data_IF_389178021774
#
_entry.id   IF_389178021774
#
_cell.length_a   1.000
_cell.length_b   1.000
_cell.length_c   1.000
_cell.angle_alpha   90.00
_cell.angle_beta   90.00
_cell.angle_gamma   90.00
#
_symmetry.space_group_name_H-M   'P 1'
#
loop_
_entity.id
_entity.type
_entity.pdbx_description
1 polymer ?
#
# COMPACT_ATOMS: atom_id res chain seq x y z
N UNK A 1 3.47 40.69 36.13
CA UNK A 1 3.94 40.34 35.45
C UNK A 1 5.46 39.74 35.29
N UNK A 2 6.45 40.46 36.08
CA UNK A 2 7.66 39.63 36.58
C UNK A 2 7.46 37.93 36.50
N UNK A 3 6.72 37.14 37.22
CA UNK A 3 6.21 35.68 37.11
C UNK A 3 6.21 35.07 36.08
N UNK A 4 5.55 36.01 35.16
CA UNK A 4 4.91 35.26 33.85
C UNK A 4 6.21 35.33 32.87
N UNK A 5 7.07 35.93 32.70
CA UNK A 5 8.22 35.26 31.53
C UNK A 5 9.03 34.36 32.22
N UNK A 6 9.09 33.71 32.91
CA UNK A 6 9.97 32.41 33.69
C UNK A 6 9.08 30.72 33.40
N UNK A 7 7.57 31.55 33.00
CA UNK A 7 6.86 30.68 32.67
C UNK A 7 6.48 30.56 31.44
N UNK A 8 6.56 31.42 30.64
CA UNK A 8 6.51 31.49 29.12
C UNK A 8 8.23 30.75 28.31
N UNK A 9 8.86 30.69 29.21
CA UNK A 9 10.07 30.55 28.76
C UNK A 9 10.47 29.44 29.08
N UNK A 10 9.81 28.58 30.11
CA UNK A 10 9.32 26.81 30.12
C UNK A 10 8.62 26.87 29.42
N UNK A 11 7.51 27.19 28.73
CA UNK A 11 6.59 26.50 27.98
C UNK A 11 6.99 26.41 26.98
N UNK A 12 7.81 27.43 26.11
CA UNK A 12 8.73 28.09 24.85
C UNK A 12 9.85 26.66 25.04
N UNK A 13 10.73 26.24 25.89
CA UNK A 13 11.48 25.02 26.31
C UNK A 13 10.64 23.77 25.76
N UNK A 14 9.64 23.69 26.72
CA UNK A 14 8.71 22.27 26.52
C UNK A 14 8.37 22.18 24.99
N UNK A 15 7.78 23.32 24.13
CA UNK A 15 7.12 23.21 23.15
C UNK A 15 8.68 23.03 22.01
N UNK A 16 9.46 23.03 22.66
CA UNK A 16 10.97 23.59 21.43
C UNK A 16 11.39 22.33 21.60
N UNK A 17 10.99 21.16 22.78
CA UNK A 17 11.71 19.55 23.28
C UNK A 17 10.76 18.81 22.10
N UNK A 18 9.38 19.31 22.37
CA UNK A 18 8.30 18.38 21.38
C UNK A 18 8.47 18.22 19.99
N UNK A 19 8.89 19.77 19.53
CA UNK A 19 8.88 19.57 18.53
C UNK A 19 10.35 18.54 17.76
N UNK A 20 11.77 19.14 18.82
CA UNK A 20 12.64 17.83 18.68
C UNK A 20 12.59 16.87 18.25
N UNK A 21 12.14 16.62 19.71
CA UNK A 21 12.16 14.88 19.36
C UNK A 21 11.14 14.73 18.22
N UNK A 22 10.08 15.38 18.11
CA UNK A 22 9.17 14.73 16.40
C UNK A 22 10.34 14.92 15.20
N UNK A 23 10.99 15.72 15.23
CA UNK A 23 12.01 15.93 13.93
C UNK A 23 13.02 14.41 14.22
N UNK A 24 13.66 14.48 15.16
CA UNK A 24 14.76 13.23 15.61
C UNK A 24 14.03 11.81 15.14
N UNK A 25 12.78 11.54 15.77
CA UNK A 25 12.39 10.97 15.56
C UNK A 25 12.01 10.17 14.13
N UNK A 26 11.25 11.28 13.33
CA UNK A 26 11.07 11.56 12.33
C UNK A 26 12.01 10.77 11.22
N UNK A 27 13.86 11.68 11.51
CA UNK A 27 14.99 11.06 11.16
C UNK A 27 15.01 10.10 11.31
N UNK A 28 15.82 9.46 12.42
CA UNK A 28 15.58 8.22 12.51
C UNK A 28 14.58 6.56 12.07
N UNK A 29 13.10 7.38 12.02
CA UNK A 29 12.12 6.65 11.02
C UNK A 29 12.66 6.68 9.75
N UNK A 30 13.17 7.72 9.01
CA UNK A 30 13.84 7.73 7.72
C UNK A 30 14.53 7.03 7.59
N UNK A 31 15.90 6.75 8.08
CA UNK A 31 16.95 6.73 7.82
C UNK A 31 17.63 5.28 8.54
N UNK A 32 17.00 5.01 9.97
CA UNK A 32 17.03 3.83 10.30
C UNK A 32 16.05 2.96 9.71
N UNK A 33 15.28 3.01 9.65
CA UNK A 33 14.42 1.62 8.67
C UNK A 33 14.59 2.11 6.99
N UNK A 34 15.31 2.90 6.62
CA UNK A 34 16.34 3.12 5.17
C UNK A 34 14.97 3.36 4.45
N UNK A 35 13.66 4.33 4.67
CA UNK A 35 13.00 3.77 3.81
C UNK A 35 12.77 3.70 2.48
N UNK A 36 13.80 4.54 1.90
CA UNK A 36 14.11 4.72 -0.06
C UNK A 36 14.84 3.31 -0.42
N UNK A 37 15.04 2.67 0.24
CA UNK A 37 15.54 1.68 -0.20
C UNK A 37 14.10 0.61 -0.16
N UNK A 38 13.67 0.02 0.21
CA UNK A 38 12.18 -0.57 -0.10
C UNK A 38 11.41 -0.40 -1.19
N UNK A 39 10.97 -1.18 -1.74
CA UNK A 39 9.58 -1.24 -2.79
C UNK A 39 8.63 -0.83 -2.28
N UNK A 40 7.71 0.43 -2.51
CA UNK A 40 6.18 0.58 -2.09
C UNK A 40 5.21 0.30 -3.30
N UNK A 41 4.03 0.15 -2.48
CA UNK A 41 2.65 -0.16 -3.07
C UNK A 41 1.69 0.66 -2.72
N UNK A 42 1.11 1.07 -3.54
CA UNK A 42 0.00 1.92 -3.56
C UNK A 42 -1.60 1.32 -2.72
N UNK A 43 -1.24 0.17 -2.42
CA UNK A 43 -2.53 -0.59 -1.67
C UNK A 43 -4.20 -0.09 -2.27
N UNK A 44 -3.99 -0.28 -3.66
CA UNK A 44 -5.44 0.46 -4.01
C UNK A 44 -5.47 1.22 -4.40
N UNK A 45 -5.24 2.57 -3.42
CA UNK A 45 -5.26 3.79 -3.94
C UNK A 45 -4.28 4.53 -5.18
N UNK A 46 -5.97 4.42 -6.28
CA UNK A 46 -5.74 4.89 -7.85
C UNK A 46 -5.17 5.98 -7.69
N UNK A 47 -5.23 7.19 -7.41
CA UNK A 47 -5.57 8.58 -7.30
C UNK A 47 -3.63 8.81 -6.87
N UNK A 48 -3.27 7.87 -5.85
CA UNK A 48 -1.85 7.84 -5.59
C UNK A 48 -0.59 7.43 -6.32
N UNK A 49 -1.52 6.41 -6.75
CA UNK A 49 -1.14 5.58 -8.23
C UNK A 49 -0.61 6.68 -8.91
N UNK A 50 -1.54 7.23 -9.60
CA UNK A 50 -1.89 8.21 -11.05
C UNK A 50 -0.45 9.53 -10.40
N UNK A 51 -0.91 10.47 -9.17
CA UNK A 51 -0.32 11.30 -8.58
C UNK A 51 1.30 11.53 -8.70
N UNK A 52 1.98 9.72 -8.86
CA UNK A 52 3.22 9.52 -8.42
C UNK A 52 3.87 9.05 -9.88
N UNK A 53 2.91 9.03 -11.06
CA UNK A 53 2.86 8.29 -12.47
C UNK A 53 3.78 7.34 -12.30
N UNK A 54 2.66 6.27 -11.41
CA UNK A 54 3.55 5.06 -11.47
C UNK A 54 2.45 4.15 -12.28
N UNK A 55 0.91 4.69 -12.59
CA UNK A 55 -0.17 3.86 -12.69
C UNK A 55 0.35 3.15 -14.44
N UNK A 56 -0.38 1.90 -14.53
CA UNK A 56 -0.02 1.65 -16.17
C UNK A 56 -1.73 1.19 -16.57
N UNK A 57 -2.56 0.60 -16.10
CA UNK A 57 -3.77 0.03 -16.31
C UNK A 57 -4.09 -0.66 -15.10
N UNK A 58 -5.48 -0.22 -15.16
CA UNK A 58 -6.42 -1.32 -14.81
C UNK A 58 -6.86 -2.42 -14.89
N UNK A 59 -7.19 -3.36 -13.40
CA UNK A 59 -7.74 -4.61 -13.87
C UNK A 59 -8.91 -4.99 -13.42
N UNK A 60 -9.54 -5.58 -14.11
CA UNK A 60 -11.33 -6.65 -14.12
C UNK A 60 -11.02 -7.40 -12.41
N UNK A 61 -11.77 -6.95 -12.12
CA UNK A 61 -12.84 -8.08 -10.82
C UNK A 61 -14.13 -8.48 -10.73
N UNK A 62 -13.94 -9.65 -9.90
CA UNK A 62 -15.58 -10.47 -9.97
C UNK A 62 -15.57 -10.63 -8.20
N UNK A 63 -16.70 -10.43 -7.71
CA UNK A 63 -17.01 -10.80 -5.96
C UNK A 63 -17.50 -12.06 -6.09
N UNK A 64 -16.83 -12.90 -5.33
CA UNK A 64 -17.71 -14.19 -5.37
C UNK A 64 -17.71 -14.42 -3.87
N UNK A 65 -19.09 -14.38 -3.26
CA UNK A 65 -20.82 -14.50 -4.41
C UNK A 65 -20.74 -13.11 -4.84
N UNK A 66 -21.44 -12.72 -5.86
CA UNK A 66 -21.91 -11.18 -5.95
C UNK A 66 -22.63 -10.46 -4.98
N UNK A 67 -21.71 -9.41 -4.80
CA UNK A 67 -22.72 -8.39 -3.77
C UNK A 67 -22.56 -6.91 -4.29
N UNK A 68 -23.28 -6.29 -4.23
CA UNK A 68 -23.86 -5.15 -4.86
C UNK A 68 -22.79 -3.94 -4.58
N UNK A 69 -21.99 -3.88 -3.26
CA UNK A 69 -21.59 -2.78 -2.44
C UNK A 69 -20.03 -2.76 -1.97
N UNK A 70 -19.28 -3.69 -2.48
CA UNK A 70 -17.88 -3.40 -1.90
C UNK A 70 -17.12 -2.36 -2.92
N UNK A 71 -16.72 -1.61 -2.85
CA UNK A 71 -15.84 -0.44 -3.35
C UNK A 71 -13.79 -1.29 -3.14
N UNK A 72 -13.96 -1.53 -4.45
CA UNK A 72 -12.56 -2.59 -4.91
C UNK A 72 -12.10 -1.70 -5.79
N UNK A 73 -10.44 -1.79 -5.78
CA UNK A 73 -9.77 -1.51 -6.87
C UNK A 73 -8.62 -2.41 -7.27
N UNK A 74 -8.25 -2.67 -8.17
CA UNK A 74 -7.12 -3.36 -8.45
C UNK A 74 -6.40 -3.08 -10.07
N UNK A 75 -5.49 -2.59 -9.59
CA UNK A 75 -4.57 -1.89 -11.12
C UNK A 75 -3.13 -2.75 -10.95
N UNK A 76 -2.32 -2.39 -12.02
CA UNK A 76 -0.81 -2.23 -12.55
C UNK A 76 -0.21 -1.42 -12.35
N UNK A 77 1.16 -1.10 -11.57
CA UNK A 77 1.67 -0.06 -11.60
C UNK A 77 3.03 -0.40 -11.77
N UNK A 78 3.97 0.48 -12.15
CA UNK A 78 5.58 0.33 -11.95
C UNK A 78 5.92 0.32 -11.20
N UNK A 79 6.51 -0.98 -10.23
CA UNK A 79 7.07 -0.67 -9.03
C UNK A 79 8.53 0.57 -9.22
N UNK A 80 8.29 1.06 -7.37
CA UNK A 80 8.78 2.46 -7.36
C UNK A 80 9.62 2.47 -5.86
N UNK A 81 10.59 3.08 -5.56
CA UNK A 81 10.80 3.46 -3.66
C UNK A 81 10.37 5.00 -4.01
N UNK A 82 10.41 5.26 -2.17
CA UNK A 82 10.64 6.76 -2.05
C UNK A 82 12.16 7.33 -2.62
N UNK A 83 12.14 8.66 -2.55
CA UNK A 83 13.37 9.46 -3.21
C UNK A 83 14.01 9.51 -1.52
N UNK A 84 15.57 9.17 -2.04
CA UNK A 84 16.60 9.10 -0.33
C UNK A 84 16.27 9.96 0.43
N UNK A 85 15.57 11.11 0.44
CA UNK A 85 15.22 11.85 1.74
C UNK A 85 13.80 12.65 1.55
N UNK A 86 12.91 12.09 0.83
CA UNK A 86 11.22 12.28 0.87
C UNK A 86 10.58 11.04 0.64
N UNK A 87 9.83 11.30 0.84
CA UNK A 87 8.43 10.32 0.62
C UNK A 87 7.50 10.82 -0.74
N UNK A 88 7.82 11.66 -0.54
CA UNK A 88 6.72 12.54 -2.16
C UNK A 88 7.58 12.43 -3.24
N UNK A 89 9.25 12.38 -3.45
CA UNK A 89 9.72 11.97 -4.34
C UNK A 89 9.59 10.06 -4.57
N UNK A 90 9.46 10.38 -6.16
CA UNK A 90 9.57 8.49 -6.60
C UNK A 90 10.25 8.43 -7.69
N UNK A 91 11.51 7.17 -7.10
CA UNK A 91 12.08 6.70 -8.00
C UNK A 91 11.51 5.51 -8.63
N UNK A 92 11.36 5.23 -10.10
CA UNK A 92 11.07 3.82 -10.58
C UNK A 92 12.34 2.78 -10.60
N UNK A 93 12.18 1.38 -10.43
CA UNK A 93 13.04 0.67 -10.31
C UNK A 93 13.33 -0.24 -11.45
N UNK A 94 12.77 0.10 -12.57
CA UNK A 94 12.73 -0.41 -13.96
C UNK A 94 14.19 -1.08 -14.14
N UNK A 95 15.53 -0.72 -13.56
CA UNK A 95 16.24 -1.35 -13.92
C UNK A 95 17.25 -2.01 -12.86
N UNK A 96 16.94 -2.31 -11.97
CA UNK A 96 17.34 -3.23 -10.72
C UNK A 96 16.74 -4.14 -10.68
N UNK A 97 15.61 -4.28 -11.09
CA UNK A 97 14.85 -5.86 -11.20
C UNK A 97 13.86 -6.20 -12.08
N UNK A 98 14.21 -7.91 -12.07
CA UNK A 98 13.53 -8.48 -12.57
C UNK A 98 11.65 -8.23 -12.96
N UNK A 99 11.46 -7.49 -12.18
CA UNK A 99 9.98 -7.42 -11.97
C UNK A 99 9.65 -6.16 -11.98
N UNK A 100 9.78 -5.31 -13.01
CA UNK A 100 9.03 -3.80 -12.90
C UNK A 100 8.28 -3.55 -12.64
N UNK A 101 6.91 -4.04 -12.47
CA UNK A 101 6.05 -3.87 -12.51
C UNK A 101 4.99 -4.78 -11.06
N UNK A 102 4.47 -4.29 -10.82
CA UNK A 102 3.20 -4.74 -9.46
C UNK A 102 2.14 -5.04 -9.63
N UNK A 103 0.94 -5.90 -8.96
CA UNK A 103 -0.78 -5.34 -8.98
C UNK A 103 -0.58 -4.67 -7.59
N UNK A 104 -1.33 -3.93 -7.45
CA UNK A 104 -2.13 -2.86 -6.36
C UNK A 104 -3.37 -2.97 -6.14
N UNK A 105 -3.49 -3.89 -4.83
CA UNK A 105 -4.89 -3.68 -5.19
C UNK A 105 -5.62 -3.21 -3.22
N UNK A 106 -6.75 -3.08 -3.08
CA UNK A 106 -7.50 -2.29 -2.07
C UNK A 106 -7.05 -3.54 -1.14
N UNK A 107 -6.27 -3.34 0.23
CA UNK A 107 -6.04 -4.65 1.18
C UNK A 107 -7.37 -4.30 2.43
N UNK A 108 -8.25 -3.10 2.03
CA UNK A 108 -9.24 -2.88 3.48
C UNK A 108 -10.37 -2.17 2.41
N UNK A 109 -11.44 -2.51 3.08
CA UNK A 109 -13.25 -1.37 2.96
C UNK A 109 -12.86 -0.49 3.69
N UNK A 110 -13.62 0.79 2.83
CA UNK A 110 -13.23 2.24 3.23
C UNK A 110 -13.56 2.35 5.05
N UNK A 111 -14.16 1.46 5.15
CA UNK A 111 -14.67 1.34 6.98
C UNK A 111 -13.57 0.57 7.85
N UNK A 112 -13.30 0.07 7.04
CA UNK A 112 -11.72 -1.12 7.84
C UNK A 112 -12.52 -1.96 8.63
N UNK A 113 -13.81 -2.93 8.06
CA UNK A 113 -14.21 -3.62 8.93
C UNK A 113 -14.19 -4.79 7.59
N UNK A 114 -13.67 -4.69 6.10
CA UNK A 114 -13.16 -5.94 5.82
C UNK A 114 -11.71 -5.81 5.16
N UNK A 115 -11.00 -7.17 5.47
CA UNK A 115 -9.76 -7.26 4.86
C UNK A 115 -9.49 -7.93 3.34
N UNK A 116 -8.82 -7.77 2.83
CA UNK A 116 -8.70 -8.87 1.33
C UNK A 116 -7.17 -9.18 1.52
N UNK A 117 -7.23 -10.73 1.60
CA UNK A 117 -5.92 -11.13 1.84
C UNK A 117 -5.95 -12.03 0.28
N UNK A 118 -4.78 -12.13 0.03
CA UNK A 118 -3.80 -12.77 -0.98
C UNK A 118 -3.60 -14.35 -0.65
N UNK A 119 -4.61 -15.12 -1.45
CA UNK A 119 -4.68 -16.32 -1.65
C UNK A 119 -2.86 -16.90 -1.85
N UNK A 120 -2.85 -18.05 -1.79
CA UNK A 120 -1.31 -18.66 -2.36
C UNK A 120 -1.53 -18.94 -3.77
N UNK A 121 -0.71 -18.30 -4.85
CA UNK A 121 -0.98 -18.71 -5.92
C UNK A 121 0.37 -19.38 -6.56
N UNK A 122 0.50 -20.77 -7.27
CA UNK A 122 1.35 -21.20 -7.20
C UNK A 122 2.07 -21.39 -8.82
N UNK A 123 1.61 -20.30 -9.52
CA UNK A 123 1.81 -20.16 -10.82
C UNK A 123 2.47 -18.81 -11.28
N UNK A 124 2.13 -17.44 -10.05
CA UNK A 124 3.17 -16.37 -10.56
C UNK A 124 4.86 -16.71 -10.55
N UNK A 125 5.28 -15.52 -11.46
CA UNK A 125 6.07 -14.83 -11.41
C UNK A 125 7.12 -14.64 -9.74
N UNK A 126 6.49 -13.51 -8.80
CA UNK A 126 6.96 -13.89 -7.72
C UNK A 126 5.87 -13.17 -7.30
N UNK A 127 5.99 -13.00 -4.97
CA UNK A 127 5.34 -12.47 -4.78
C UNK A 127 5.83 -12.60 -3.22
N UNK A 128 4.99 -11.11 -2.67
CA UNK A 128 5.15 -10.87 -0.69
C UNK A 128 3.77 -11.19 -1.01
N UNK A 129 3.59 -11.12 1.20
CA UNK A 129 1.88 -11.49 1.36
C UNK A 129 0.77 -10.44 1.13
N UNK A 130 1.22 -9.15 0.84
CA UNK A 130 0.12 -8.25 -0.23
C UNK A 130 0.29 -7.75 -1.84
N UNK A 131 1.26 -8.74 -2.91
CA UNK A 131 1.85 -7.64 -3.19
C UNK A 131 2.25 -8.60 -4.63
N UNK A 132 1.69 -8.72 -5.74
CA UNK A 132 1.96 -9.64 -6.95
C UNK A 132 3.42 -8.64 -7.37
N UNK A 133 4.30 -8.93 -7.65
CA UNK A 133 5.23 -8.82 -8.80
C UNK A 133 5.54 -9.87 -10.45
N UNK A 134 5.77 -8.44 -11.26
CA UNK A 134 5.02 -9.09 -12.44
C UNK A 134 6.43 -8.68 -13.80
N UNK A 135 7.21 -9.40 -14.25
CA UNK A 135 7.61 -9.20 -15.34
C UNK A 135 7.43 -7.83 -16.28
N UNK A 136 6.27 -8.26 -16.75
CA UNK A 136 5.69 -7.46 -17.94
C UNK A 136 4.14 -7.14 -17.35
N UNK A 137 3.97 -5.46 -17.98
CA UNK A 137 2.66 -5.11 -17.41
C UNK A 137 1.61 -5.78 -17.57
N UNK A 138 1.12 -6.78 -17.51
CA UNK A 138 0.30 -8.15 -17.76
C UNK A 138 0.23 -9.31 -16.99
N UNK A 139 -0.70 -9.20 -16.58
CA UNK A 139 -1.44 -10.81 -15.85
C UNK A 139 -1.99 -11.65 -16.05
N UNK A 140 -0.87 -13.03 -16.21
CA UNK A 140 -1.09 -14.21 -16.63
C UNK A 140 -2.07 -15.33 -16.13
N UNK A 141 -2.54 -15.17 -14.50
CA UNK A 141 -3.83 -15.97 -14.58
C UNK A 141 -4.42 -15.00 -13.44
N UNK A 142 -5.33 -15.39 -12.98
CA UNK A 142 -6.12 -15.26 -11.88
C UNK A 142 -5.70 -15.01 -10.42
N UNK A 143 -5.85 -13.70 -10.30
CA UNK A 143 -5.32 -13.52 -8.65
C UNK A 143 -6.89 -13.62 -8.20
N UNK A 144 -6.68 -14.46 -6.94
CA UNK A 144 -7.48 -14.65 -5.82
C UNK A 144 -7.57 -13.65 -4.30
N UNK A 145 -8.47 -13.35 -4.11
CA UNK A 145 -8.58 -12.85 -2.53
C UNK A 145 -9.71 -13.33 -1.90
N UNK A 146 -9.31 -13.70 -0.33
CA UNK A 146 -10.38 -14.22 0.72
C UNK A 146 -10.42 -12.72 1.23
N UNK A 147 -11.94 -12.66 1.01
CA UNK A 147 -12.54 -11.53 2.06
C UNK A 147 -12.59 -11.86 3.39
N UNK A 148 -12.38 -11.19 4.38
CA UNK A 148 -12.16 -11.68 5.62
C UNK A 148 -13.13 -10.17 6.36
N UNK A 149 -13.92 -10.62 7.32
CA UNK A 149 -14.70 -9.48 8.35
C UNK A 149 -13.72 -9.64 9.01
N UNK A 150 -13.75 -8.32 9.94
CA UNK A 150 -13.10 -7.99 11.30
C UNK A 150 -15.04 -8.22 12.05
N UNK A 151 -14.94 -8.91 12.39
CA UNK A 151 -15.64 -9.25 13.92
C UNK A 151 -14.77 -9.49 15.36
N UNK A 152 -15.30 -9.09 15.97
CA UNK A 152 -14.37 -9.43 17.39
C UNK A 152 -14.68 -10.65 17.98
N UNK A 153 -14.67 -11.96 17.66
CA UNK A 153 -14.08 -13.03 17.88
C UNK A 153 -13.22 -13.64 16.54
N UNK A 154 -12.43 -14.21 17.43
CA UNK A 154 -10.82 -14.70 16.41
C UNK A 154 -11.73 -15.64 16.08
N UNK A 155 -12.22 -15.90 14.48
CA UNK A 155 -12.55 -16.89 13.93
C UNK A 155 -12.78 -16.52 12.57
N UNK A 156 -12.17 -15.88 11.65
CA UNK A 156 -12.47 -15.27 10.46
C UNK A 156 -12.90 -16.24 9.66
N UNK A 157 -14.25 -16.33 9.62
CA UNK A 157 -14.29 -17.25 8.37
C UNK A 157 -14.74 -16.20 7.22
N UNK A 158 -13.97 -16.72 5.69
CA UNK A 158 -14.64 -16.17 4.39
C UNK A 158 -16.08 -15.49 4.31
N UNK A 159 -16.40 -14.39 4.18
CA UNK A 159 -18.04 -14.39 3.54
C UNK A 159 -17.42 -13.83 2.25
N UNK A 160 -16.43 -14.53 1.36
CA UNK A 160 -16.21 -14.41 0.10
C UNK A 160 -15.26 -14.35 -0.54
N UNK A 161 -14.84 -14.17 -1.92
CA UNK A 161 -13.83 -14.27 -2.75
C UNK A 161 -13.64 -13.04 -4.36
N UNK A 162 -12.81 -12.35 -4.35
CA UNK A 162 -12.19 -11.34 -5.30
C UNK A 162 -11.42 -11.95 -5.96
N UNK A 163 -11.88 -12.14 -7.59
CA UNK A 163 -11.05 -12.35 -8.24
C UNK A 163 -10.75 -11.41 -9.10
N UNK A 164 -9.00 -11.36 -9.25
CA UNK A 164 -8.49 -10.02 -10.27
C UNK A 164 -8.09 -10.82 -11.43
N UNK A 165 -8.28 -10.36 -12.74
CA UNK A 165 -7.68 -11.04 -14.06
C UNK A 165 -7.73 -9.41 -14.96
N UNK A 166 -6.64 -9.98 -15.83
CA UNK A 166 -6.85 -8.71 -17.54
C UNK A 166 -7.18 -9.27 -18.31
N UNK A 167 -8.47 -8.26 -18.99
CA UNK A 167 -9.47 -8.85 -19.34
C UNK A 167 -8.87 -9.33 -20.91
N UNK A 168 -7.15 -9.01 -21.37
CA UNK A 168 -7.07 -9.46 -22.45
C UNK A 168 -6.25 -10.78 -22.26
N UNK A 169 -5.94 -11.51 -21.27
CA UNK A 169 -5.73 -13.03 -20.99
C UNK A 169 -6.87 -13.99 -19.97
N UNK A 170 -8.04 -13.64 -20.16
CA UNK A 170 -8.91 -14.24 -20.11
C UNK A 170 -9.22 -15.71 -20.99
N UNK A 171 -8.69 -16.63 -20.79
CA UNK A 171 -8.79 -17.81 -21.45
C UNK A 171 -9.61 -18.41 -20.70
#
# INVERSE_FOLDING_TARGET
MKKLKPILAILGIVIGIYFLFGFINSFFGWYGYEKWKYRRVTRGDLTESKERNVFIKNLEFELVPKTDSLEFNAFIENGFTYGKHSSVKTELIKTKTDFPFQVSFSQKDTLNKITFDLLPITKMDSMDYFVVYLRKPELNDTIYLKIRKWENKIGTDSIGFIKIYDKNNSG
#
